data_IF_376358925182
#
_entry.id   IF_376358925182
#
_cell.length_a   1.000
_cell.length_b   1.000
_cell.length_c   1.000
_cell.angle_alpha   90.00
_cell.angle_beta   90.00
_cell.angle_gamma   90.00
#
_symmetry.space_group_name_H-M   'P 1'
#
loop_
_entity.id
_entity.type
_entity.pdbx_description
1 polymer ?
#
# COMPACT_ATOMS: atom_id res chain seq x y z
N UNK A 1 -4.77 34.50 28.21
CA UNK A 1 -3.51 33.84 28.54
C UNK A 1 -3.84 33.01 27.08
N UNK A 2 -2.72 33.59 25.90
CA UNK A 2 -2.44 32.33 24.74
C UNK A 2 -1.60 31.12 24.98
N UNK A 3 -2.25 29.75 24.93
CA UNK A 3 -1.78 28.24 25.08
C UNK A 3 -1.42 28.28 23.48
N UNK A 4 -0.19 28.11 23.27
CA UNK A 4 0.29 27.77 22.07
C UNK A 4 0.77 26.05 21.91
N UNK A 5 0.14 25.43 21.27
CA UNK A 5 0.27 24.28 21.23
C UNK A 5 1.70 23.97 20.64
N UNK A 6 2.84 23.30 21.35
CA UNK A 6 3.94 23.04 21.18
C UNK A 6 4.06 21.26 20.56
N UNK A 7 4.04 21.31 18.80
CA UNK A 7 4.72 20.27 18.47
C UNK A 7 5.93 19.70 18.69
N UNK A 8 6.01 18.97 19.21
CA UNK A 8 7.49 17.58 19.82
C UNK A 8 7.73 16.90 18.64
N UNK A 9 8.70 17.76 18.06
CA UNK A 9 9.62 16.87 16.96
C UNK A 9 9.95 15.41 17.27
N UNK A 10 9.57 14.48 17.36
CA UNK A 10 10.76 13.22 18.05
C UNK A 10 11.48 13.00 16.76
N UNK A 11 13.03 13.45 17.21
CA UNK A 11 14.33 13.12 15.69
C UNK A 11 14.21 11.64 16.02
N UNK A 12 13.74 11.25 14.80
CA UNK A 12 14.64 9.52 15.44
C UNK A 12 15.81 10.02 14.18
N UNK A 13 16.83 9.38 15.04
CA UNK A 13 17.95 9.58 14.61
C UNK A 13 18.16 8.22 13.81
N UNK A 14 18.27 8.62 12.21
CA UNK A 14 18.77 7.46 10.93
C UNK A 14 20.05 7.26 10.89
N UNK A 15 20.35 5.74 11.26
CA UNK A 15 21.48 4.96 11.16
C UNK A 15 21.98 5.22 9.90
N UNK A 16 23.29 5.94 9.86
CA UNK A 16 24.01 6.03 8.35
C UNK A 16 24.00 4.86 7.62
N UNK A 17 23.27 4.21 6.79
CA UNK A 17 23.48 2.75 5.97
C UNK A 17 23.98 3.73 4.77
N UNK A 18 25.59 3.73 4.49
CA UNK A 18 26.67 4.25 3.59
C UNK A 18 25.50 3.68 2.26
N UNK A 19 25.79 4.82 1.35
CA UNK A 19 25.30 5.13 -0.23
C UNK A 19 25.88 4.19 -1.39
N UNK A 20 25.17 2.98 -1.61
CA UNK A 20 25.88 1.76 -2.63
C UNK A 20 25.58 2.71 -3.73
N UNK A 21 27.07 2.77 -4.83
CA UNK A 21 27.11 3.38 -5.72
C UNK A 21 25.65 3.21 -6.99
N UNK A 22 25.23 3.53 -7.53
CA UNK A 22 23.84 3.42 -8.29
C UNK A 22 24.40 2.46 -9.61
N UNK A 23 23.97 0.88 -9.10
CA UNK A 23 23.88 -0.26 -10.05
C UNK A 23 23.73 0.54 -11.37
N UNK A 24 24.96 -0.02 -11.96
CA UNK A 24 24.59 -0.01 -13.81
C UNK A 24 22.93 -0.81 -13.97
N UNK A 25 22.29 -0.14 -14.81
CA UNK A 25 20.58 -0.40 -15.16
C UNK A 25 20.73 -2.07 -15.26
N UNK A 26 20.51 -3.25 -14.95
CA UNK A 26 20.17 -4.42 -14.90
C UNK A 26 19.38 -4.26 -15.75
N UNK A 27 18.91 -4.37 -17.03
CA UNK A 27 18.01 -4.26 -18.11
C UNK A 27 17.39 -5.27 -17.96
N UNK A 28 16.52 -5.81 -17.06
CA UNK A 28 15.24 -6.09 -16.56
C UNK A 28 14.76 -7.25 -17.26
N UNK A 29 13.93 -8.27 -17.01
CA UNK A 29 12.95 -8.95 -17.62
C UNK A 29 12.11 -8.15 -18.48
N UNK A 30 11.81 -8.03 -19.52
CA UNK A 30 11.08 -7.70 -20.22
C UNK A 30 9.41 -8.48 -20.49
N UNK A 31 7.93 -8.29 -19.96
CA UNK A 31 7.56 -9.36 -19.86
C UNK A 31 6.15 -8.51 -20.25
N UNK A 32 4.96 -8.64 -21.43
CA UNK A 32 3.74 -8.17 -21.93
C UNK A 32 2.96 -8.90 -20.45
N UNK A 33 2.03 -7.61 -20.02
CA UNK A 33 1.14 -8.16 -19.24
C UNK A 33 0.32 -6.81 -19.43
N UNK A 34 -0.91 -7.42 -19.41
CA UNK A 34 -2.76 -6.38 -19.63
C UNK A 34 -2.68 -5.46 -20.93
N UNK A 35 -2.09 -6.17 -22.02
CA UNK A 35 -1.80 -5.50 -23.34
C UNK A 35 -0.69 -4.34 -23.30
N UNK A 36 0.51 -4.38 -22.45
CA UNK A 36 1.47 -3.47 -22.30
C UNK A 36 2.97 -3.82 -21.45
N UNK A 37 3.69 -3.30 -22.59
CA UNK A 37 5.48 -4.08 -21.72
C UNK A 37 6.12 -3.45 -20.22
N UNK A 38 6.35 -4.32 -19.40
CA UNK A 38 6.75 -3.90 -18.33
C UNK A 38 8.00 -4.35 -18.44
N UNK A 39 8.97 -3.98 -17.73
CA UNK A 39 10.44 -3.61 -17.48
C UNK A 39 10.51 -4.22 -15.45
N UNK A 40 11.26 -4.93 -15.15
CA UNK A 40 11.16 -5.57 -13.72
C UNK A 40 12.21 -4.26 -13.23
N UNK A 41 12.30 -3.52 -12.61
CA UNK A 41 13.07 -2.58 -11.89
C UNK A 41 13.51 -3.03 -10.58
N UNK A 42 13.19 -3.68 -9.46
CA UNK A 42 12.61 -3.59 -8.44
C UNK A 42 12.62 -5.15 -7.59
N UNK A 43 12.79 -5.33 -6.93
CA UNK A 43 12.83 -6.89 -6.07
C UNK A 43 12.53 -6.21 -4.34
N UNK A 44 11.40 -7.20 -3.72
CA UNK A 44 11.70 -7.18 -2.49
C UNK A 44 11.15 -8.08 -2.26
N UNK A 45 12.27 -9.01 -1.57
CA UNK A 45 12.63 -9.82 -1.06
C UNK A 45 12.10 -10.32 1.30
N UNK A 46 11.88 -9.06 1.34
CA UNK A 46 10.76 -9.28 2.82
C UNK A 46 9.56 -8.57 2.85
N UNK A 47 9.16 -8.71 4.34
CA UNK A 47 8.20 -8.22 4.70
C UNK A 47 8.27 -6.58 4.59
N UNK A 48 9.29 -6.05 5.83
CA UNK A 48 9.94 -5.01 6.58
C UNK A 48 10.38 -4.24 4.69
N UNK A 49 10.68 -4.62 3.84
CA UNK A 49 11.26 -3.92 2.73
C UNK A 49 9.93 -3.25 1.68
N UNK A 50 8.72 -4.63 1.84
CA UNK A 50 7.75 -4.31 0.92
C UNK A 50 6.11 -3.33 1.98
N UNK A 51 6.53 -3.19 3.58
CA UNK A 51 5.60 -2.35 3.91
C UNK A 51 6.34 -0.73 4.11
N UNK A 52 7.30 -0.82 4.23
CA UNK A 52 8.69 0.27 3.93
C UNK A 52 8.63 0.91 2.50
N UNK A 53 8.10 0.25 1.55
CA UNK A 53 7.86 0.73 0.10
C UNK A 53 6.62 1.26 -0.34
N UNK A 54 5.92 0.37 0.47
CA UNK A 54 4.07 0.83 0.52
C UNK A 54 4.29 2.07 1.31
N UNK A 55 4.24 1.70 2.31
CA UNK A 55 4.63 3.32 3.40
C UNK A 55 4.73 4.32 2.90
N UNK A 56 6.42 4.68 2.12
CA UNK A 56 6.74 5.44 0.76
C UNK A 56 5.71 5.99 0.11
N UNK A 57 5.15 5.05 -0.68
CA UNK A 57 3.97 5.36 -1.72
C UNK A 57 2.75 5.82 -1.36
N UNK A 58 2.45 5.41 -0.16
CA UNK A 58 1.06 6.29 0.31
C UNK A 58 1.53 7.47 0.75
N UNK A 59 2.37 8.06 1.57
CA UNK A 59 3.44 8.81 2.20
C UNK A 59 3.40 9.90 0.68
N UNK A 60 3.99 9.42 -0.12
CA UNK A 60 4.61 10.42 -2.11
C UNK A 60 2.05 11.08 -2.08
N UNK A 61 1.75 9.93 -2.77
CA UNK A 61 0.09 10.22 -2.87
C UNK A 61 -0.36 11.14 -1.76
N UNK A 62 -0.11 11.35 -0.51
CA UNK A 62 -0.83 12.21 0.47
C UNK A 62 0.41 13.63 -0.27
N UNK A 63 1.28 13.61 0.15
CA UNK A 63 1.94 14.82 -0.36
C UNK A 63 1.72 15.05 -1.90
N UNK A 64 1.20 14.70 -2.75
CA UNK A 64 1.06 14.96 -4.03
C UNK A 64 -0.76 15.93 -3.79
N UNK A 65 -1.33 15.30 -3.13
CA UNK A 65 -2.97 15.49 -2.68
C UNK A 65 -2.77 16.78 -1.82
N UNK A 66 -1.92 17.11 -1.19
CA UNK A 66 -1.74 18.19 0.28
C UNK A 66 -1.64 19.33 -0.71
N UNK A 67 -0.28 18.95 -1.72
CA UNK A 67 0.57 19.74 -2.70
C UNK A 67 -0.39 20.30 -3.46
N UNK A 68 -1.19 19.96 -4.18
CA UNK A 68 -2.50 20.71 -4.84
C UNK A 68 -3.09 21.14 -4.19
N UNK A 69 -3.67 20.75 -2.74
CA UNK A 69 -4.72 21.41 -2.27
C UNK A 69 -4.07 22.94 -1.87
N UNK A 70 -2.74 22.79 -1.30
CA UNK A 70 -2.04 24.20 -0.84
C UNK A 70 -1.94 24.92 -2.55
N UNK A 71 -1.72 24.33 -3.61
CA UNK A 71 -1.32 24.95 -4.69
C UNK A 71 -2.64 25.89 -5.00
N UNK A 72 -3.68 25.34 -5.20
CA UNK A 72 -4.92 25.91 -5.03
C UNK A 72 -5.44 26.98 -4.46
N UNK A 73 -5.18 27.09 -2.96
CA UNK A 73 -4.97 27.94 -1.67
C UNK A 73 -4.30 28.96 -2.04
N UNK A 74 -2.98 28.73 -2.92
CA UNK A 74 -1.88 30.09 -2.73
C UNK A 74 -2.63 30.93 -4.20
N UNK A 75 -3.98 30.17 -5.21
CA UNK A 75 -3.82 30.91 -5.90
C UNK A 75 -5.21 32.06 -6.51
N UNK A 76 -6.04 30.79 -4.81
CA UNK A 76 -7.67 32.09 -4.77
C UNK A 76 -7.57 33.01 -3.83
N UNK A 77 -6.08 33.04 -2.56
CA UNK A 77 -5.86 33.18 -1.31
C UNK A 77 -5.84 35.02 -1.58
N UNK A 78 -6.31 36.05 -1.07
CA UNK A 78 -5.96 37.74 -2.02
C UNK A 78 -4.93 38.37 -0.91
N UNK A 79 -5.05 37.54 0.54
CA UNK A 79 -4.40 38.17 1.74
C UNK A 79 -2.82 38.03 1.37
N UNK A 80 -2.08 38.86 1.23
CA UNK A 80 -0.82 38.34 1.09
C UNK A 80 -0.04 38.03 2.68
N UNK A 81 -0.41 38.09 3.81
CA UNK A 81 0.03 37.57 4.38
C UNK A 81 -0.40 36.41 4.95
N UNK A 82 -1.29 35.66 4.51
CA UNK A 82 -1.75 34.44 4.89
C UNK A 82 -1.10 33.58 3.04
N UNK A 83 -1.32 33.81 1.80
CA UNK A 83 -0.13 33.39 1.30
C UNK A 83 1.56 33.17 1.54
N UNK A 84 1.85 34.15 2.43
CA UNK A 84 3.45 33.55 2.43
C UNK A 84 2.88 32.63 3.91
N UNK A 85 1.93 32.76 4.45
CA UNK A 85 1.91 31.42 5.59
C UNK A 85 1.64 30.18 4.68
N UNK A 86 0.87 29.92 3.77
CA UNK A 86 0.26 28.82 3.08
C UNK A 86 1.54 28.62 1.54
N UNK A 87 2.23 29.29 1.75
CA UNK A 87 3.62 29.15 0.85
C UNK A 87 4.65 28.50 1.85
N UNK A 88 4.71 28.64 2.65
CA UNK A 88 5.75 28.35 3.71
C UNK A 88 5.71 27.08 4.28
N UNK A 89 4.25 26.40 4.23
CA UNK A 89 3.45 25.31 4.60
C UNK A 89 4.12 24.25 2.90
N UNK A 90 3.69 24.99 1.72
CA UNK A 90 4.28 24.17 0.79
C UNK A 90 5.26 23.41 0.37
N UNK A 91 6.37 25.08 0.53
CA UNK A 91 7.81 24.58 0.57
C UNK A 91 8.10 23.46 1.93
N UNK A 92 8.00 23.49 2.43
CA UNK A 92 8.39 21.92 3.82
C UNK A 92 7.86 21.22 2.96
N UNK A 93 6.53 21.11 3.04
CA UNK A 93 5.98 20.19 2.00
C UNK A 93 6.29 19.30 1.00
N UNK A 94 6.87 19.96 -0.07
CA UNK A 94 7.31 20.12 -1.65
C UNK A 94 8.63 19.54 -1.27
N UNK A 95 9.48 19.78 0.35
CA UNK A 95 11.14 19.30 0.32
C UNK A 95 10.67 18.04 0.56
N UNK A 96 10.16 17.64 2.12
CA UNK A 96 9.56 16.47 2.16
C UNK A 96 9.16 15.49 1.08
N UNK A 97 8.32 15.73 -0.14
CA UNK A 97 8.23 15.06 -0.86
C UNK A 97 9.15 14.79 -1.92
N UNK A 98 10.33 15.91 -2.25
CA UNK A 98 11.60 15.56 -2.94
C UNK A 98 12.40 14.61 -2.28
N UNK A 99 12.68 14.50 -0.88
CA UNK A 99 13.39 13.82 -0.28
C UNK A 99 12.75 12.03 -0.40
N UNK A 100 11.61 12.21 -0.28
CA UNK A 100 11.20 10.94 -0.61
C UNK A 100 11.21 10.61 -1.78
N UNK A 101 10.74 11.43 -2.72
CA UNK A 101 10.83 10.68 -4.39
C UNK A 101 12.44 10.20 -4.84
N UNK A 102 13.02 11.23 -4.09
CA UNK A 102 14.83 10.84 -4.61
C UNK A 102 15.15 9.06 -3.52
N UNK A 103 14.79 9.23 -2.45
CA UNK A 103 14.78 8.11 -1.96
C UNK A 103 14.33 7.03 -2.65
N UNK A 104 12.85 7.22 -2.91
CA UNK A 104 12.19 5.99 -4.17
C UNK A 104 12.61 5.75 -5.55
N UNK A 105 13.30 6.92 -5.62
CA UNK A 105 13.82 6.76 -7.41
C UNK A 105 15.45 5.48 -7.05
N UNK A 106 15.91 6.13 -5.71
CA UNK A 106 17.37 5.22 -5.92
C UNK A 106 17.44 4.05 -5.70
N UNK A 107 15.98 3.62 -4.55
CA UNK A 107 16.26 2.02 -3.99
C UNK A 107 15.18 1.41 -4.73
N UNK A 108 14.19 2.02 -5.59
CA UNK A 108 13.16 1.12 -6.16
C UNK A 108 12.92 1.35 -7.40
N UNK A 109 13.65 2.67 -8.40
CA UNK A 109 13.78 2.76 -9.27
C UNK A 109 12.43 3.34 -9.52
N UNK A 110 11.52 3.75 -8.54
CA UNK A 110 10.13 4.40 -8.93
C UNK A 110 10.13 5.53 -8.77
N UNK A 111 9.23 6.48 -9.34
CA UNK A 111 9.06 8.03 -9.83
C UNK A 111 7.69 8.30 -9.74
N UNK A 112 7.09 9.13 -9.29
CA UNK A 112 5.63 9.22 -8.39
C UNK A 112 5.12 9.24 -10.18
N UNK A 113 5.47 10.26 -11.08
CA UNK A 113 4.73 10.29 -12.49
C UNK A 113 4.71 9.04 -13.68
N UNK A 114 5.39 8.20 -13.13
CA UNK A 114 5.37 6.30 -13.94
C UNK A 114 4.39 5.97 -13.57
N UNK A 115 3.78 4.55 -14.58
CA UNK A 115 2.97 3.89 -13.68
C UNK A 115 3.74 2.24 -13.72
N UNK A 116 3.63 1.96 -12.86
CA UNK A 116 3.64 0.67 -12.16
C UNK A 116 2.79 -0.69 -11.57
N UNK A 117 3.66 -2.05 -11.73
CA UNK A 117 2.74 -2.99 -11.56
C UNK A 117 3.54 -3.73 -10.45
N UNK A 118 2.92 -3.92 -9.12
CA UNK A 118 3.21 -4.72 -8.39
C UNK A 118 3.13 -6.16 -8.69
N UNK A 119 3.79 -7.58 -8.82
CA UNK A 119 3.41 -8.66 -8.90
C UNK A 119 4.21 -9.36 -7.28
N UNK A 120 2.67 -9.87 -6.85
CA UNK A 120 3.17 -10.30 -5.29
C UNK A 120 3.93 -12.02 -5.66
N UNK A 121 5.31 -12.27 -5.52
CA UNK A 121 5.52 -13.39 -5.54
C UNK A 121 4.55 -14.70 -4.16
N UNK A 122 5.06 -14.17 -3.22
CA UNK A 122 4.74 -14.87 -1.79
C UNK A 122 3.93 -14.02 -0.82
N UNK A 123 3.17 -14.37 -0.28
CA UNK A 123 2.45 -13.78 1.17
C UNK A 123 1.93 -14.65 2.07
N UNK A 124 1.61 -14.32 3.58
CA UNK A 124 1.24 -14.74 4.60
C UNK A 124 0.15 -14.34 5.33
N UNK A 125 -1.28 -15.11 5.18
CA UNK A 125 -1.91 -15.02 5.96
C UNK A 125 -1.83 -14.96 7.38
N UNK A 126 -1.90 -13.94 8.12
CA UNK A 126 -1.18 -13.62 9.58
C UNK A 126 -2.91 -13.40 10.25
N UNK A 127 -2.50 -14.21 11.56
CA UNK A 127 -4.11 -14.18 12.27
C UNK A 127 -3.48 -13.37 13.76
N UNK A 128 -4.36 -12.59 13.86
CA UNK A 128 -4.10 -11.70 15.64
C UNK A 128 -4.37 -13.34 16.54
N UNK A 129 -3.29 -12.71 17.63
CA UNK A 129 -2.99 -13.99 18.86
C UNK A 129 -3.68 -13.01 19.98
N UNK A 130 -4.38 -13.95 20.97
CA UNK A 130 -4.54 -13.46 22.32
C UNK A 130 -3.35 -13.59 22.95
N UNK A 131 -3.13 -12.63 24.19
CA UNK A 131 -2.61 -13.09 25.32
C UNK A 131 -2.05 -14.44 25.64
N UNK A 132 -3.55 -14.89 25.74
CA UNK A 132 -3.47 -16.08 26.34
C UNK A 132 -2.57 -17.45 25.46
N UNK A 133 -3.17 -17.31 24.02
CA UNK A 133 -2.64 -17.83 23.08
C UNK A 133 -1.23 -18.20 22.71
N UNK A 134 -0.94 -16.55 22.92
CA UNK A 134 0.70 -16.10 22.64
C UNK A 134 1.57 -16.96 23.98
N UNK A 135 1.06 -16.91 25.44
CA UNK A 135 1.61 -17.46 26.53
C UNK A 135 1.95 -18.92 26.09
N UNK A 136 0.56 -19.01 25.79
CA UNK A 136 0.92 -20.98 26.35
C UNK A 136 0.69 -21.53 24.87
N UNK A 137 1.44 -20.72 23.72
CA UNK A 137 1.79 -20.73 22.69
C UNK A 137 0.70 -22.31 21.99
N UNK A 138 -0.44 -21.99 21.93
CA UNK A 138 -1.89 -22.59 21.48
C UNK A 138 -2.37 -22.12 21.20
N UNK A 139 -3.05 -22.50 19.84
CA UNK A 139 -4.29 -22.21 19.30
C UNK A 139 -5.58 -22.32 19.91
N UNK A 140 -6.97 -21.66 19.85
CA UNK A 140 -7.87 -21.49 20.87
C UNK A 140 -8.33 -23.05 20.27
N UNK A 141 -8.16 -23.33 20.26
CA UNK A 141 -8.72 -25.32 19.64
C UNK A 141 -7.42 -26.20 20.15
N UNK A 142 -6.73 -25.73 20.59
CA UNK A 142 -5.40 -26.44 21.76
C UNK A 142 -4.25 -26.81 21.00
N UNK A 143 -3.87 -26.55 19.41
CA UNK A 143 -3.30 -27.01 19.24
C UNK A 143 -2.06 -26.54 19.21
N UNK A 144 -0.85 -27.25 19.44
CA UNK A 144 0.56 -26.00 19.39
C UNK A 144 1.33 -25.43 18.18
N UNK A 145 1.27 -24.30 18.60
CA UNK A 145 1.66 -22.84 17.52
C UNK A 145 3.23 -23.54 17.69
N UNK A 146 3.86 -23.26 16.60
CA UNK A 146 5.24 -22.58 15.90
C UNK A 146 6.10 -21.26 16.29
N UNK A 147 6.49 -20.90 17.58
CA UNK A 147 6.69 -19.51 17.60
C UNK A 147 7.67 -18.83 16.85
N UNK A 148 8.24 -19.47 15.86
CA UNK A 148 9.25 -19.21 14.77
C UNK A 148 8.28 -18.64 13.29
N UNK A 149 6.79 -18.81 13.66
CA UNK A 149 5.66 -18.28 13.15
C UNK A 149 4.52 -17.39 13.44
N UNK A 150 5.26 -16.63 14.63
CA UNK A 150 4.61 -15.24 15.15
C UNK A 150 5.40 -14.51 14.86
N UNK A 151 4.86 -13.37 14.33
CA UNK A 151 5.22 -12.00 14.14
C UNK A 151 4.83 -10.94 14.84
N UNK A 152 5.44 -9.64 15.24
CA UNK A 152 4.69 -8.33 15.54
C UNK A 152 4.60 -7.56 14.60
N UNK A 153 3.34 -6.64 14.37
CA UNK A 153 2.75 -5.75 13.33
C UNK A 153 2.28 -4.70 14.27
N UNK A 154 2.87 -3.62 14.06
CA UNK A 154 1.88 -2.55 14.48
C UNK A 154 1.56 -3.12 15.85
N UNK A 155 2.69 -3.51 17.11
CA UNK A 155 2.17 -2.92 18.36
C UNK A 155 1.31 -4.62 18.64
N UNK A 156 1.03 -5.55 17.86
CA UNK A 156 -0.13 -6.26 17.70
C UNK A 156 0.89 -7.99 17.43
N UNK A 157 0.32 -8.72 17.70
CA UNK A 157 1.61 -9.79 17.66
C UNK A 157 0.33 -10.92 16.67
N UNK A 158 1.00 -11.37 15.48
CA UNK A 158 0.20 -12.37 14.68
C UNK A 158 0.90 -13.86 14.47
N UNK A 159 0.29 -14.68 14.38
CA UNK A 159 0.58 -16.17 13.53
C UNK A 159 0.39 -16.42 12.10
N UNK A 160 1.66 -16.40 11.36
CA UNK A 160 1.29 -16.96 10.24
C UNK A 160 0.70 -17.98 10.02
N UNK A 161 -0.74 -17.79 9.53
CA UNK A 161 -1.76 -19.39 9.65
C UNK A 161 -1.44 -20.14 8.23
N UNK A 162 -1.08 -19.14 6.69
CA UNK A 162 -0.88 -19.81 5.92
C UNK A 162 0.14 -19.30 5.00
N UNK A 163 0.86 -19.96 4.48
CA UNK A 163 1.92 -19.05 3.37
C UNK A 163 1.25 -19.03 1.69
N UNK A 164 1.03 -18.34 1.18
CA UNK A 164 0.27 -18.40 -0.40
C UNK A 164 1.74 -17.98 -1.40
N UNK A 165 2.25 -19.07 -2.12
CA UNK A 165 2.85 -18.97 -2.73
C UNK A 165 2.44 -19.33 -4.23
N UNK A 166 3.28 -18.19 -5.18
CA UNK A 166 3.05 -18.37 -7.01
C UNK A 166 2.01 -16.90 -7.27
N UNK A 167 2.35 -16.42 -8.19
CA UNK A 167 1.83 -15.02 -8.72
C UNK A 167 0.24 -15.10 -9.03
N UNK A 168 -0.11 -16.29 -9.39
CA UNK A 168 -1.70 -16.65 -9.90
C UNK A 168 -2.49 -16.13 -8.49
N UNK A 169 -2.02 -17.08 -7.42
CA UNK A 169 -2.56 -17.15 -6.25
C UNK A 169 -2.78 -16.02 -5.54
N UNK A 170 -1.60 -15.45 -5.30
CA UNK A 170 -1.29 -13.94 -5.00
C UNK A 170 -2.39 -12.90 -5.74
N UNK A 171 -2.06 -12.96 -7.11
CA UNK A 171 -3.33 -11.76 -7.52
C UNK A 171 -4.79 -12.35 -7.44
N UNK A 172 -5.38 -13.15 -6.95
CA UNK A 172 -6.46 -13.89 -6.73
C UNK A 172 -7.02 -13.10 -5.51
N UNK A 173 -6.02 -13.45 -4.15
CA UNK A 173 -5.74 -12.80 -2.82
C UNK A 173 -5.97 -11.37 -3.52
N UNK A 174 -5.45 -11.10 -3.90
CA UNK A 174 -5.18 -9.49 -3.74
C UNK A 174 -6.75 -8.78 -4.81
N UNK A 175 -6.81 -9.37 -5.67
CA UNK A 175 -8.56 -9.07 -6.44
C UNK A 175 -9.63 -9.07 -5.37
N UNK A 176 -9.60 -10.45 -4.60
CA UNK A 176 -10.57 -11.08 -3.37
C UNK A 176 -10.15 -9.71 -2.54
N UNK A 177 -9.00 -9.44 -1.60
CA UNK A 177 -9.04 -7.92 -0.84
C UNK A 177 -9.14 -6.72 -1.47
N UNK A 178 -9.18 -6.68 -3.19
CA UNK A 178 -9.31 -5.02 -3.42
C UNK A 178 -10.88 -5.05 -3.51
N UNK A 179 -11.71 -6.00 -3.97
CA UNK A 179 -13.13 -6.19 -4.10
C UNK A 179 -13.95 -5.54 -2.46
N UNK A 180 -13.10 -6.54 -1.61
CA UNK A 180 -13.33 -6.18 -0.08
C UNK A 180 -13.21 -4.49 0.28
N UNK A 181 -12.11 -4.08 -0.33
CA UNK A 181 -11.65 -2.94 0.31
C UNK A 181 -12.71 -1.62 -0.85
N UNK A 182 -12.99 -1.85 -2.00
CA UNK A 182 -13.78 -1.38 -2.59
C UNK A 182 -15.51 -0.94 -2.00
N UNK A 183 -15.15 -2.79 -1.91
CA UNK A 183 -17.32 -2.42 -1.70
C UNK A 183 -17.12 -1.61 0.18
N UNK A 184 -15.91 -2.03 1.01
CA UNK A 184 -16.15 -1.18 2.10
C UNK A 184 -15.99 0.27 2.50
N UNK A 185 -15.14 0.90 0.91
CA UNK A 185 -15.21 2.26 0.81
C UNK A 185 -16.86 2.65 0.12
N UNK A 186 -17.39 2.23 -0.35
CA UNK A 186 -19.09 2.08 -1.07
C UNK A 186 -19.50 2.33 -0.03
N UNK A 187 -19.77 1.36 1.21
CA UNK A 187 -20.40 1.55 1.97
C UNK A 187 -20.35 2.56 3.30
N UNK A 188 -19.32 2.73 3.14
CA UNK A 188 -19.10 4.49 4.05
C UNK A 188 -19.73 5.87 3.42
N UNK A 189 -19.68 5.69 1.93
CA UNK A 189 -20.20 6.95 1.00
C UNK A 189 -21.84 6.88 1.44
N UNK A 190 -22.29 5.70 1.05
CA UNK A 190 -23.69 5.24 1.45
C UNK A 190 -24.05 5.48 2.71
N UNK A 191 -23.35 5.57 4.05
CA UNK A 191 -24.21 5.82 4.69
C UNK A 191 -23.47 7.22 5.25
N UNK A 192 -22.89 8.01 4.87
CA UNK A 192 -22.64 9.55 4.27
C UNK A 192 -23.86 9.66 4.11
N UNK A 193 -24.35 9.11 2.88
CA UNK A 193 -25.36 9.59 1.96
C UNK A 193 -26.66 9.42 2.72
N UNK A 194 -26.94 8.52 3.35
CA UNK A 194 -28.27 8.12 3.97
C UNK A 194 -28.03 9.43 5.18
N UNK A 195 -27.37 9.91 5.43
CA UNK A 195 -26.96 10.62 7.12
C UNK A 195 -27.09 11.98 6.64
N UNK A 196 -27.06 12.36 5.11
CA UNK A 196 -27.32 13.77 4.53
C UNK A 196 -28.57 13.75 3.96
N UNK A 197 -29.87 12.60 3.75
CA UNK A 197 -30.74 12.94 3.16
C UNK A 197 -31.75 12.94 3.72
N UNK A 198 -32.25 14.31 3.47
CA UNK A 198 -34.14 14.30 3.94
C UNK A 198 -35.04 13.74 3.87
N UNK A 199 -34.96 12.74 2.29
CA UNK A 199 -35.72 12.42 1.56
C UNK A 199 -36.39 10.97 2.35
N UNK A 200 -37.33 10.93 2.19
CA UNK A 200 -37.71 9.12 3.36
C UNK A 200 -37.62 8.61 2.50
N UNK A 201 -38.19 8.23 1.44
CA UNK A 201 -38.03 7.44 0.08
C UNK A 201 -37.00 7.06 -0.44
N UNK A 202 -36.07 7.67 -0.76
CA UNK A 202 -34.48 7.73 -0.85
C UNK A 202 -33.83 7.33 0.12
N UNK A 203 -33.78 7.77 1.54
CA UNK A 203 -33.12 6.78 2.91
C UNK A 203 -33.79 5.46 2.65
N UNK A 204 -34.98 4.94 2.54
CA UNK A 204 -35.10 3.95 2.49
C UNK A 204 -34.40 2.82 1.58
N UNK A 205 -34.99 3.38 0.03
CA UNK A 205 -33.70 2.71 -0.83
C UNK A 205 -32.36 2.87 -0.20
N UNK A 206 -31.64 3.82 0.19
CA UNK A 206 -29.94 3.74 0.30
C UNK A 206 -29.98 2.76 1.35
N UNK A 207 -31.06 2.72 2.21
CA UNK A 207 -30.83 1.38 3.64
C UNK A 207 -30.83 0.26 3.22
N UNK A 208 -31.79 0.10 2.38
CA UNK A 208 -32.07 -1.52 1.40
C UNK A 208 -30.45 -1.45 1.09
N UNK A 209 -30.26 -0.74 -0.29
CA UNK A 209 -28.57 -1.18 -0.50
C UNK A 209 -27.86 -1.20 0.12
N UNK A 210 -27.68 -0.71 1.12
CA UNK A 210 -26.36 -0.57 2.27
C UNK A 210 -26.57 -2.34 2.79
N UNK A 211 -27.54 -2.47 3.29
CA UNK A 211 -27.90 -3.99 3.93
C UNK A 211 -28.08 -5.03 2.54
N UNK A 212 -27.99 -4.61 1.70
CA UNK A 212 -27.49 -5.73 0.96
C UNK A 212 -25.80 -5.94 0.38
N UNK A 213 -25.23 -4.74 0.32
CA UNK A 213 -24.28 -4.54 -0.05
C UNK A 213 -23.02 -5.18 1.15
N UNK A 214 -23.57 -5.11 2.14
CA UNK A 214 -23.29 -5.55 3.71
C UNK A 214 -23.26 -6.86 3.33
N UNK A 215 -24.55 -7.87 3.45
CA UNK A 215 -24.62 -9.26 2.90
C UNK A 215 -23.46 -9.65 2.07
N UNK A 216 -23.48 -8.90 0.77
CA UNK A 216 -22.83 -9.31 0.15
C UNK A 216 -21.12 -9.21 0.38
N UNK A 217 -20.77 -8.30 1.25
CA UNK A 217 -19.27 -8.35 1.90
C UNK A 217 -18.79 -9.16 2.95
N UNK A 218 -20.05 -9.92 3.91
CA UNK A 218 -19.74 -10.79 4.78
C UNK A 218 -19.85 -12.30 3.90
N UNK A 219 -20.95 -12.18 2.75
CA UNK A 219 -20.80 -13.17 1.94
C UNK A 219 -18.60 -13.49 1.52
N UNK A 220 -18.46 -12.89 1.12
CA UNK A 220 -17.13 -12.74 0.53
C UNK A 220 -16.15 -12.62 1.19
N UNK A 221 -16.34 -11.91 2.97
CA UNK A 221 -15.22 -12.24 3.98
C UNK A 221 -15.38 -13.96 4.26
N UNK A 222 -16.54 -14.24 4.67
CA UNK A 222 -16.87 -15.34 4.78
C UNK A 222 -16.08 -16.54 3.90
N UNK A 223 -16.38 -16.61 2.24
CA UNK A 223 -15.66 -17.34 1.24
C UNK A 223 -14.00 -17.22 1.38
N UNK A 224 -13.36 -15.83 1.80
CA UNK A 224 -12.23 -15.75 1.82
C UNK A 224 -11.65 -16.78 3.23
N UNK A 225 -12.43 -16.05 4.53
CA UNK A 225 -11.72 -16.88 5.73
C UNK A 225 -12.01 -18.79 5.48
N UNK A 226 -12.93 -19.13 4.84
CA UNK A 226 -12.99 -20.47 4.62
C UNK A 226 -12.10 -21.04 3.47
N UNK A 227 -11.47 -20.40 2.67
CA UNK A 227 -10.17 -20.56 1.96
C UNK A 227 -9.34 -21.16 2.62
N UNK A 228 -8.81 -19.87 3.18
CA UNK A 228 -7.79 -19.93 3.61
C UNK A 228 -7.38 -20.12 5.41
N UNK A 229 -8.67 -20.92 5.63
CA UNK A 229 -8.85 -21.24 7.06
C UNK A 229 -8.51 -20.57 8.34
N UNK A 230 -9.20 -19.28 7.85
CA UNK A 230 -9.26 -18.16 9.21
C UNK A 230 -10.48 -18.31 9.63
N UNK A 231 -10.50 -18.93 11.36
CA UNK A 231 -11.37 -18.63 12.33
C UNK A 231 -12.18 -16.80 11.95
N UNK A 232 -13.63 -17.42 12.14
CA UNK A 232 -14.47 -16.37 11.92
C UNK A 232 -14.86 -14.97 12.83
N UNK A 233 -14.13 -15.08 13.80
CA UNK A 233 -13.97 -14.45 14.97
C UNK A 233 -12.80 -13.49 15.34
N UNK A 234 -11.78 -14.09 14.21
CA UNK A 234 -10.29 -13.74 14.29
C UNK A 234 -10.17 -12.70 13.27
N UNK A 235 -9.75 -11.50 13.62
CA UNK A 235 -8.67 -10.64 13.01
C UNK A 235 -7.81 -11.30 12.17
N UNK A 236 -7.26 -10.85 10.90
CA UNK A 236 -6.56 -11.15 9.96
C UNK A 236 -5.42 -9.71 8.99
N UNK A 237 -4.26 -10.17 8.88
CA UNK A 237 -3.81 -9.21 7.69
C UNK A 237 -2.92 -9.74 6.79
N UNK A 238 -2.70 -9.60 5.64
CA UNK A 238 -1.63 -9.96 4.80
C UNK A 238 -0.37 -9.17 5.17
N UNK A 239 0.60 -10.11 5.18
CA UNK A 239 1.70 -9.72 5.00
C UNK A 239 2.42 -10.14 3.53
N UNK A 240 2.93 -9.19 2.84
CA UNK A 240 3.51 -9.46 1.85
C UNK A 240 5.21 -9.87 1.94
N UNK A 241 5.34 -11.57 2.04
CA UNK A 241 6.32 -11.63 2.14
C UNK A 241 7.50 -10.94 0.72
N UNK A 242 7.29 -11.85 -0.94
CA UNK A 242 8.22 -11.22 -1.50
C UNK A 242 7.23 -10.40 -2.77
N UNK A 243 7.76 -9.39 -3.39
CA UNK A 243 7.64 -8.68 -4.50
C UNK A 243 7.95 -8.33 -5.58
N UNK A 244 7.82 -8.31 -7.08
CA UNK A 244 8.67 -7.23 -7.66
C UNK A 244 7.74 -6.09 -8.22
N UNK A 245 9.09 -4.84 -8.52
CA UNK A 245 7.94 -4.29 -9.17
C UNK A 245 8.15 -3.89 -10.78
N UNK A 246 7.27 -3.86 -11.48
CA UNK A 246 7.39 -3.51 -12.46
C UNK A 246 6.95 -2.45 -13.45
N UNK A 247 7.74 -1.79 -14.08
CA UNK A 247 7.60 0.00 -14.71
C UNK A 247 7.00 -0.55 -16.24
N UNK A 248 6.11 0.19 -16.55
CA UNK A 248 5.42 0.54 -17.85
C UNK A 248 6.59 1.42 -18.53
N UNK A 249 6.61 0.09 -19.89
CA UNK A 249 7.83 1.30 -20.75
C UNK A 249 6.87 1.66 -22.11
N UNK A 250 7.35 2.51 -22.24
CA UNK A 250 7.21 3.87 -23.67
C UNK A 250 7.62 3.00 -24.74
N UNK A 251 6.90 2.92 -26.02
CA UNK A 251 7.41 2.30 -27.12
C UNK A 251 8.82 3.42 -27.51
N UNK A 252 9.72 4.05 -27.01
CA UNK A 252 10.60 4.61 -27.43
C UNK A 252 11.32 4.00 -26.29
N UNK A 253 11.30 3.95 -24.93
CA UNK A 253 12.21 3.41 -24.05
C UNK A 253 12.05 1.54 -24.64
N UNK A 254 11.40 1.08 -25.26
CA UNK A 254 11.55 -0.41 -25.50
C UNK A 254 12.54 -0.19 -26.59
N UNK A 255 12.32 0.28 -27.51
CA UNK A 255 13.31 0.78 -28.96
C UNK A 255 14.76 0.75 -28.57
N UNK A 256 15.27 1.45 -27.80
CA UNK A 256 16.65 1.85 -27.21
C UNK A 256 16.84 0.66 -26.39
N UNK A 257 15.73 -0.06 -25.41
CA UNK A 257 16.31 -1.22 -25.12
C UNK A 257 16.72 -2.50 -25.69
N UNK A 258 15.67 -2.98 -26.66
CA UNK A 258 15.48 -3.99 -27.50
C UNK A 258 17.18 -3.65 -28.54
N UNK A 259 17.26 -2.13 -29.01
CA UNK A 259 18.62 -2.20 -29.60
C UNK A 259 20.01 -2.46 -28.72
N UNK A 260 20.05 -1.78 -27.30
CA UNK A 260 21.23 -2.51 -26.38
C UNK A 260 21.17 -3.88 -26.16
N UNK A 261 20.00 -4.27 -26.49
CA UNK A 261 19.88 -5.86 -26.43
C UNK A 261 21.06 -7.14 -26.73
N UNK A 262 20.34 -6.15 -28.35
CA UNK A 262 20.96 -6.38 -29.87
C UNK A 262 22.08 -6.27 -30.02
N UNK A 263 22.67 -5.38 -29.31
CA UNK A 263 24.29 -5.11 -29.35
C UNK A 263 25.08 -5.96 -28.49
N UNK A 264 24.36 -6.33 -27.44
CA UNK A 264 25.01 -7.06 -26.66
C UNK A 264 25.30 -8.17 -26.74
N UNK A 265 24.18 -8.95 -27.36
CA UNK A 265 24.36 -10.29 -28.15
C UNK A 265 25.00 -10.42 -29.52
N UNK A 266 25.74 -9.47 -29.80
CA UNK A 266 26.96 -9.98 -30.98
C UNK A 266 28.20 -9.63 -30.37
N UNK A 267 28.22 -9.44 -29.29
CA UNK A 267 30.06 -9.47 -28.56
C UNK A 267 29.94 -10.64 -28.06
#
# INVERSE_FOLDING_TARGET
MNLKPVIAIAAFAAAAAAPTPAAAQKVGDIALMDGAQYMMVSELKTPEQNDLFNYNVNTMRRYAGKLKELQTRLREEKDEAKKAEIQKVFDALDKEFKANDEIMRKQYAFASNRKYKMIFLSSNICTALSKEELSNLKTSDGAQMDPMRIIQKNGANYYRLKSIEGTRENAQLQRSLGTMFAQKAGLNELRKEIASTMDASKQMKLTKKLSEDEMAMKAADAELRRKYGISENKNYIVEIEHSQIWLELSPQELAIIKGRQAAEAKK
#
